data_IF_585752962550
#
_entry.id   IF_585752962550
#
_cell.length_a   1.000
_cell.length_b   1.000
_cell.length_c   1.000
_cell.angle_alpha   90.00
_cell.angle_beta   90.00
_cell.angle_gamma   90.00
#
_symmetry.space_group_name_H-M   'P 1'
#
loop_
_entity.id
_entity.type
_entity.pdbx_description
1 polymer ?
#
# COMPACT_ATOMS: atom_id res chain seq x y z
N UNK A 1 -5.71 15.70 -41.87
CA UNK A 1 -5.44 15.66 -40.34
C UNK A 1 -6.21 14.79 -39.56
N UNK A 2 -5.64 13.61 -39.42
CA UNK A 2 -6.70 12.42 -38.95
C UNK A 2 -6.46 12.66 -37.56
N UNK A 3 -7.25 12.52 -36.65
CA UNK A 3 -6.79 12.24 -35.30
C UNK A 3 -6.73 10.31 -35.67
N UNK A 4 -5.88 9.68 -35.35
CA UNK A 4 -5.61 8.44 -35.07
C UNK A 4 -6.07 8.03 -33.70
N UNK A 5 -7.47 7.94 -33.50
CA UNK A 5 -8.33 7.23 -32.35
C UNK A 5 -7.58 5.84 -32.58
N UNK A 6 -6.23 5.61 -31.53
CA UNK A 6 -6.10 4.41 -31.59
C UNK A 6 -6.62 3.71 -30.60
N UNK A 7 -7.16 2.57 -31.59
CA UNK A 7 -8.07 1.47 -30.57
C UNK A 7 -7.18 0.92 -29.63
N UNK A 8 -6.10 0.76 -29.29
CA UNK A 8 -4.90 0.71 -28.13
C UNK A 8 -5.62 1.67 -26.89
N UNK A 9 -6.52 2.73 -27.22
CA UNK A 9 -6.90 3.37 -26.30
C UNK A 9 -8.23 2.94 -25.23
N UNK A 10 -8.68 2.11 -26.12
CA UNK A 10 -9.66 1.57 -25.32
C UNK A 10 -10.07 -0.22 -25.19
N UNK A 11 -8.81 -0.48 -24.95
CA UNK A 11 -8.36 -2.03 -24.79
C UNK A 11 -8.41 -2.24 -23.10
N UNK A 12 -8.94 -2.83 -22.78
CA UNK A 12 -8.60 -3.57 -20.76
C UNK A 12 -7.24 -3.85 -20.82
N UNK A 13 -7.01 -4.88 -22.31
CA UNK A 13 -5.80 -5.98 -22.44
C UNK A 13 -4.62 -5.47 -23.58
N UNK A 14 -3.47 -4.99 -23.34
CA UNK A 14 -2.47 -4.68 -24.25
C UNK A 14 -1.95 -5.75 -25.30
N UNK A 15 -1.15 -5.72 -25.68
CA UNK A 15 -0.55 -6.60 -26.45
C UNK A 15 -0.14 -7.66 -25.92
N UNK A 16 -0.11 -9.09 -26.19
CA UNK A 16 0.37 -10.48 -25.45
C UNK A 16 1.42 -10.36 -25.76
N UNK A 17 2.78 -10.75 -24.93
CA UNK A 17 4.29 -11.03 -25.50
C UNK A 17 4.44 -12.50 -24.95
N UNK A 18 4.95 -13.52 -25.56
CA UNK A 18 5.99 -14.58 -24.60
C UNK A 18 7.19 -14.37 -24.26
N UNK A 19 7.13 -14.95 -23.17
CA UNK A 19 8.78 -14.75 -22.80
C UNK A 19 9.14 -15.92 -23.07
N UNK A 20 11.00 -16.20 -23.37
CA UNK A 20 11.47 -16.84 -23.90
C UNK A 20 11.54 -18.45 -22.87
N UNK A 21 11.06 -18.26 -21.75
CA UNK A 21 10.41 -19.50 -20.82
C UNK A 21 9.09 -19.35 -21.06
N UNK A 22 8.04 -19.53 -22.06
CA UNK A 22 7.15 -19.84 -22.65
C UNK A 22 5.89 -19.20 -21.66
N UNK A 23 6.00 -18.18 -20.97
CA UNK A 23 5.29 -17.57 -20.22
C UNK A 23 4.51 -16.34 -20.88
N UNK A 24 3.41 -16.71 -21.09
CA UNK A 24 2.39 -15.54 -21.67
C UNK A 24 2.12 -14.30 -20.66
N UNK A 25 2.32 -13.19 -21.28
CA UNK A 25 2.60 -12.34 -20.37
C UNK A 25 1.49 -11.27 -21.59
N UNK A 26 0.42 -10.77 -20.64
CA UNK A 26 -0.89 -9.98 -21.01
C UNK A 26 -0.82 -8.34 -19.98
N UNK A 27 -0.82 -7.23 -20.22
CA UNK A 27 -0.86 -5.97 -19.69
C UNK A 27 -2.18 -5.44 -19.57
N UNK A 28 -2.41 -5.05 -18.43
CA UNK A 28 -3.96 -4.50 -17.87
C UNK A 28 -3.88 -2.95 -17.85
N UNK A 29 -4.71 -2.57 -18.62
CA UNK A 29 -4.92 -1.00 -17.88
C UNK A 29 -5.66 -0.57 -16.57
N UNK A 30 -6.48 -1.54 -16.70
CA UNK A 30 -7.75 -0.99 -15.67
C UNK A 30 -7.95 -2.51 -14.57
N UNK A 31 -7.55 -2.78 -13.91
CA UNK A 31 -6.24 -2.53 -12.89
C UNK A 31 -5.09 -2.29 -13.37
N UNK A 32 -3.90 -1.54 -13.25
CA UNK A 32 -2.91 -1.60 -13.68
C UNK A 32 -1.93 -2.71 -13.31
N UNK A 33 -1.65 -3.52 -13.95
CA UNK A 33 -0.98 -4.32 -14.10
C UNK A 33 -0.86 -5.46 -14.66
N UNK A 34 -0.09 -6.49 -14.78
CA UNK A 34 0.15 -7.69 -15.66
C UNK A 34 -0.30 -9.28 -15.21
N UNK A 35 -1.03 -9.73 -16.42
CA UNK A 35 -1.06 -11.74 -16.32
C UNK A 35 0.30 -12.25 -17.05
N UNK A 36 0.49 -13.40 -16.26
CA UNK A 36 1.33 -14.18 -16.65
C UNK A 36 0.89 -15.52 -16.40
N UNK A 37 0.54 -16.00 -17.59
CA UNK A 37 0.16 -17.40 -17.54
C UNK A 37 1.40 -18.57 -18.11
N UNK A 38 1.26 -18.91 -17.19
CA UNK A 38 2.57 -20.22 -17.45
C UNK A 38 1.81 -21.45 -16.88
N UNK A 39 2.10 -22.59 -18.29
CA UNK A 39 2.12 -23.99 -17.87
C UNK A 39 0.34 -24.03 -17.41
N UNK A 40 -0.27 -23.32 -18.05
CA UNK A 40 -1.75 -23.53 -17.82
C UNK A 40 -2.13 -22.55 -16.41
N UNK A 41 -1.13 -22.02 -15.67
CA UNK A 41 -1.52 -21.49 -14.33
C UNK A 41 -1.48 -19.88 -14.67
N UNK A 42 -2.79 -19.43 -14.35
CA UNK A 42 -2.41 -17.33 -14.66
C UNK A 42 -1.92 -17.29 -12.88
N UNK A 43 -1.19 -16.36 -12.93
CA UNK A 43 -1.06 -15.29 -11.94
C UNK A 43 -0.65 -13.66 -12.07
N UNK A 44 -1.57 -13.06 -10.99
CA UNK A 44 -1.73 -11.73 -11.35
C UNK A 44 -0.64 -11.00 -10.32
N UNK A 45 -0.16 -9.93 -11.44
CA UNK A 45 0.85 -8.98 -10.88
C UNK A 45 0.70 -7.76 -11.01
N UNK A 46 0.21 -6.84 -9.72
CA UNK A 46 -0.46 -5.49 -9.55
C UNK A 46 0.64 -4.46 -9.77
N UNK A 47 0.34 -3.34 -10.58
CA UNK A 47 1.50 -2.13 -10.52
C UNK A 47 1.54 -1.76 -9.33
N UNK A 48 1.40 -2.01 -8.13
CA UNK A 48 1.58 -1.70 -7.08
C UNK A 48 3.16 -1.28 -6.51
N UNK A 49 3.18 0.27 -5.75
CA UNK A 49 4.73 0.87 -5.37
C UNK A 49 4.25 0.24 -3.57
N UNK A 50 4.34 -1.14 -3.26
CA UNK A 50 4.30 -1.53 -1.90
C UNK A 50 5.34 -0.49 -0.87
N UNK A 51 6.18 -0.04 -0.97
CA UNK A 51 7.15 0.78 -0.45
C UNK A 51 6.66 1.87 0.07
N UNK A 52 5.68 2.84 -1.22
CA UNK A 52 5.03 4.08 -0.49
C UNK A 52 4.06 3.77 0.04
N UNK A 53 3.46 2.53 -0.22
CA UNK A 53 2.19 2.33 0.93
C UNK A 53 2.36 1.90 2.27
N UNK A 54 3.66 1.45 2.38
CA UNK A 54 4.57 1.03 3.52
C UNK A 54 5.07 2.61 4.46
N UNK A 55 5.68 3.50 3.60
CA UNK A 55 5.86 4.59 4.26
C UNK A 55 4.90 5.71 4.46
N UNK A 56 3.75 5.54 3.93
CA UNK A 56 2.43 6.51 4.53
C UNK A 56 1.79 5.82 5.69
N UNK A 57 1.92 4.14 5.57
CA UNK A 57 1.09 3.81 7.40
C UNK A 57 2.55 3.98 8.21
N UNK A 58 3.50 4.24 7.97
CA UNK A 58 4.54 4.56 8.97
C UNK A 58 4.76 5.71 8.97
N UNK A 59 4.49 6.73 8.43
CA UNK A 59 3.92 8.16 8.23
C UNK A 59 2.80 8.30 9.74
N UNK A 60 1.94 8.01 8.97
CA UNK A 60 0.06 8.33 9.63
C UNK A 60 0.40 7.58 11.40
N UNK A 61 1.71 6.57 11.67
CA UNK A 61 1.57 6.01 13.48
C UNK A 61 2.84 6.81 13.47
N UNK A 62 3.70 7.30 13.00
CA UNK A 62 4.54 8.58 13.91
C UNK A 62 3.87 9.72 13.78
N UNK A 63 3.12 10.22 13.24
CA UNK A 63 2.47 11.66 13.66
C UNK A 63 1.16 11.00 14.60
N UNK A 64 0.82 10.03 14.38
CA UNK A 64 -0.14 9.10 15.62
C UNK A 64 0.50 9.30 17.19
N UNK A 65 1.67 8.60 17.17
CA UNK A 65 2.69 8.26 18.34
C UNK A 65 3.01 9.49 18.84
N UNK A 66 3.06 10.27 18.01
CA UNK A 66 3.80 11.60 18.24
C UNK A 66 2.73 12.40 18.97
N UNK A 67 1.58 12.65 19.06
CA UNK A 67 0.39 13.30 18.88
C UNK A 67 -0.30 12.81 20.40
N UNK A 68 -0.27 11.32 20.38
CA UNK A 68 -0.66 10.36 21.63
C UNK A 68 0.56 10.79 22.84
N UNK A 69 1.77 11.02 22.60
CA UNK A 69 2.90 11.17 23.59
C UNK A 69 2.65 12.38 23.97
N UNK A 70 2.60 13.59 22.46
CA UNK A 70 2.35 15.56 23.30
C UNK A 70 0.73 15.40 24.03
N UNK A 71 -0.24 14.54 24.11
CA UNK A 71 -1.55 14.39 25.01
C UNK A 71 -1.31 13.99 25.88
N UNK A 72 -0.82 12.99 26.07
CA UNK A 72 0.00 12.20 27.41
C UNK A 72 0.70 13.20 28.44
N UNK A 73 1.75 13.90 28.25
CA UNK A 73 2.52 15.15 28.75
C UNK A 73 1.50 16.05 29.15
N UNK A 74 0.51 16.36 28.09
CA UNK A 74 -0.05 17.60 28.45
C UNK A 74 -1.39 17.40 29.74
N UNK A 75 -1.57 16.29 29.77
CA UNK A 75 -2.54 15.54 30.62
C UNK A 75 -2.65 14.14 30.53
N UNK A 76 -1.93 14.27 31.97
CA UNK A 76 -1.07 12.67 32.11
C UNK A 76 -2.62 11.85 32.12
N UNK A 77 -2.84 10.80 31.82
CA UNK A 77 -3.83 9.66 32.27
C UNK A 77 -3.77 9.25 33.55
N UNK A 78 -2.73 8.97 34.02
CA UNK A 78 -2.39 8.41 35.33
C UNK A 78 -2.91 9.75 36.37
N UNK A 79 -3.48 8.76 37.69
CA UNK A 79 -4.04 9.56 39.01
C UNK A 79 -2.71 10.45 39.30
N UNK A 80 -2.23 11.48 40.12
CA UNK A 80 -1.45 11.87 40.46
C UNK A 80 -0.98 11.22 41.80
N UNK A 81 0.68 11.09 41.34
CA UNK A 81 1.41 9.88 42.18
C UNK A 81 2.66 10.47 42.87
N UNK A 82 1.36 11.51 43.85
CA UNK A 82 1.70 11.88 45.21
C UNK A 82 1.42 10.84 46.19
N UNK A 83 2.76 10.01 46.53
CA UNK A 83 2.42 8.85 47.13
C UNK A 83 1.95 9.65 48.58
N UNK A 84 0.53 9.32 49.39
CA UNK A 84 0.43 9.46 50.91
C UNK A 84 1.37 7.91 51.25
N UNK A 85 2.13 8.16 51.60
CA UNK A 85 2.94 7.12 52.60
C UNK A 85 2.21 7.28 53.92
N UNK A 86 0.79 7.07 54.06
CA UNK A 86 0.35 6.80 55.29
C UNK A 86 0.93 5.46 56.24
N UNK A 87 2.07 6.07 57.11
CA UNK A 87 2.31 5.37 57.87
C UNK A 87 1.57 5.11 59.12
N UNK A 88 0.88 3.95 59.22
CA UNK A 88 -0.07 3.52 60.22
C UNK A 88 0.61 3.27 60.85
N UNK A 89 0.47 3.95 62.62
CA UNK A 89 1.04 3.39 63.66
C UNK A 89 0.05 3.06 64.70
#
# INVERSE_FOLDING_TARGET
>A
MSLGTDADDLTLFGRQYETPDGATVIPVSKPVGVFVIKDGAPVWSPATDGTRIAMMGVLVGLVSATLAGIAMVRRPPWPDLHGDVSRRN
#
